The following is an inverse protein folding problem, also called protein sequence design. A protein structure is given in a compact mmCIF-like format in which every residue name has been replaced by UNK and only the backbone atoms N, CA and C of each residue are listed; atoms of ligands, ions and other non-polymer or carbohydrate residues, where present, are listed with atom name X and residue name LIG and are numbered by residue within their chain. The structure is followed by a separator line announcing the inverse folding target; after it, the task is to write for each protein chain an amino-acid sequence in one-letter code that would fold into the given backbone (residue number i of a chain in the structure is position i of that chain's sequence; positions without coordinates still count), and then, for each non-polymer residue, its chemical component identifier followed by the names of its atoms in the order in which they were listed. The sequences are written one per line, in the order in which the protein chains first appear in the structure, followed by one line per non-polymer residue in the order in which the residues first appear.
data_IF_980199113987
#
_entry.id   IF_980199113987
#
_cell.length_a   1.000
_cell.length_b   1.000
_cell.length_c   1.000
_cell.angle_alpha   90.00
_cell.angle_beta   90.00
_cell.angle_gamma   90.00
#
_symmetry.space_group_name_H-M   'P 1'
#
loop_
_entity.id
_entity.type
_entity.pdbx_description
1 polymer ?
#
# COMPACT_ATOMS: atom_id res chain seq x y z
N UNK A 1 2.51 1.93 -26.89
CA UNK A 1 3.29 2.89 -25.78
C UNK A 1 2.92 3.49 -24.17
N UNK A 2 1.94 4.05 -23.90
CA UNK A 2 1.36 4.31 -22.68
C UNK A 2 0.77 3.17 -22.14
N UNK A 3 0.09 1.97 -22.98
CA UNK A 3 -0.78 0.98 -22.08
C UNK A 3 0.50 -0.39 -21.51
N UNK A 4 1.48 -0.36 -22.91
CA UNK A 4 2.92 -1.37 -22.31
C UNK A 4 3.66 -0.75 -21.22
N UNK A 5 3.60 0.46 -21.21
CA UNK A 5 3.85 1.14 -19.86
C UNK A 5 3.76 1.15 -18.95
N UNK A 6 1.89 1.00 -18.55
CA UNK A 6 1.17 0.35 -17.55
C UNK A 6 1.37 -0.84 -17.38
N UNK A 7 1.21 -1.81 -18.21
CA UNK A 7 1.72 -2.82 -18.11
C UNK A 7 2.97 -3.54 -17.11
N UNK A 8 3.71 -2.94 -17.86
CA UNK A 8 5.62 -3.27 -17.07
C UNK A 8 5.30 -2.88 -15.93
N UNK A 9 4.61 -1.53 -15.42
CA UNK A 9 4.64 -1.17 -14.59
C UNK A 9 3.75 -1.87 -13.24
N UNK A 10 2.63 -2.34 -13.62
CA UNK A 10 1.64 -3.44 -12.41
C UNK A 10 2.74 -4.74 -12.30
N UNK A 11 3.05 -5.24 -13.67
CA UNK A 11 3.84 -6.47 -13.65
C UNK A 11 5.13 -6.39 -12.68
N UNK A 12 6.13 -5.58 -12.80
CA UNK A 12 6.80 -5.43 -12.10
C UNK A 12 6.74 -5.11 -10.22
N UNK A 13 5.51 -4.46 -9.89
CA UNK A 13 4.98 -4.38 -8.63
C UNK A 13 4.19 -5.32 -8.11
N UNK A 14 3.53 -6.31 -8.73
CA UNK A 14 3.40 -7.42 -9.20
C UNK A 14 4.34 -8.22 -8.43
N UNK A 15 5.53 -8.54 -9.31
CA UNK A 15 6.22 -8.93 -9.02
C UNK A 15 7.26 -8.97 -7.72
N UNK A 16 7.16 -8.04 -7.11
CA UNK A 16 8.59 -7.58 -5.90
C UNK A 16 7.65 -7.90 -4.79
N UNK A 17 6.08 -7.30 -4.98
CA UNK A 17 5.35 -8.01 -3.70
C UNK A 17 4.94 -8.87 -3.46
N UNK A 18 4.56 -10.29 -4.74
CA UNK A 18 4.65 -11.52 -4.56
C UNK A 18 6.37 -11.61 -3.82
N UNK A 19 7.39 -11.36 -4.37
CA UNK A 19 8.78 -12.27 -3.46
C UNK A 19 8.88 -12.00 -1.95
N UNK A 20 8.38 -10.62 -1.84
CA UNK A 20 8.02 -9.84 -0.15
C UNK A 20 7.35 -10.89 0.80
N UNK A 21 5.48 -11.05 0.06
CA UNK A 21 4.60 -12.08 0.18
C UNK A 21 5.70 -13.71 0.72
N UNK A 22 6.05 -13.90 -0.10
CA UNK A 22 6.90 -15.67 0.21
C UNK A 22 7.76 -15.19 1.11
N UNK A 23 8.63 -14.60 0.96
CA UNK A 23 9.20 -14.92 2.07
C UNK A 23 9.10 -14.46 3.51
N UNK A 24 8.18 -13.57 3.75
CA UNK A 24 6.72 -13.39 4.59
C UNK A 24 6.13 -14.85 5.19
N UNK A 25 5.76 -15.52 4.05
CA UNK A 25 4.82 -16.80 4.60
C UNK A 25 5.95 -17.40 4.73
N UNK A 26 7.47 -17.99 4.33
CA UNK A 26 8.11 -18.65 5.14
C UNK A 26 8.55 -18.16 6.49
N UNK A 27 8.71 -17.07 6.73
CA UNK A 27 8.83 -16.87 8.10
C UNK A 27 7.55 -16.93 9.21
N UNK A 28 6.58 -16.97 8.65
CA UNK A 28 5.00 -17.13 9.23
C UNK A 28 5.69 -18.63 9.36
N UNK A 29 5.49 -19.66 8.63
CA UNK A 29 5.72 -21.29 8.54
C UNK A 29 6.72 -21.68 9.56
N UNK A 30 7.90 -21.20 9.98
CA UNK A 30 8.75 -21.42 10.95
C UNK A 30 8.83 -21.02 12.16
N UNK A 31 7.56 -19.90 12.54
CA UNK A 31 7.17 -19.22 13.74
C UNK A 31 5.84 -20.41 14.16
N UNK A 32 5.16 -21.46 13.61
CA UNK A 32 3.81 -21.52 13.71
C UNK A 32 4.08 -22.85 14.67
N UNK A 33 5.47 -23.46 14.95
CA UNK A 33 5.41 -25.09 15.60
C UNK A 33 5.21 -24.48 17.00
N UNK A 34 5.38 -23.48 17.18
CA UNK A 34 5.27 -22.69 18.82
C UNK A 34 3.83 -22.52 19.06
N UNK A 35 3.20 -22.32 18.23
CA UNK A 35 1.54 -22.01 18.08
C UNK A 35 0.82 -23.09 19.08
N UNK A 36 1.23 -24.53 18.57
CA UNK A 36 0.96 -25.98 19.23
C UNK A 36 0.99 -25.57 20.77
N UNK A 37 1.99 -25.25 21.41
CA UNK A 37 1.96 -24.58 22.42
C UNK A 37 0.54 -23.85 23.08
N UNK A 38 0.17 -23.08 22.40
CA UNK A 38 -1.53 -22.56 22.94
C UNK A 38 -2.71 -23.41 23.21
N UNK A 39 -2.56 -24.69 22.58
CA UNK A 39 -4.04 -25.33 22.36
C UNK A 39 -4.62 -25.14 21.04
N UNK A 40 -4.18 -24.02 20.44
CA UNK A 40 -4.38 -23.63 18.75
C UNK A 40 -4.35 -24.40 18.08
N UNK A 41 -4.97 -25.14 16.76
CA UNK A 41 -4.67 -26.07 15.92
C UNK A 41 -3.67 -25.20 14.82
N UNK A 42 -2.24 -25.54 14.91
CA UNK A 42 -1.00 -24.21 13.88
C UNK A 42 -1.91 -24.36 12.30
N UNK A 43 -2.38 -25.21 12.60
CA UNK A 43 -2.81 -25.76 10.66
C UNK A 43 -3.93 -24.31 10.30
N UNK A 44 -4.70 -23.93 11.42
CA UNK A 44 -5.89 -22.72 11.03
C UNK A 44 -5.41 -21.33 11.51
N UNK A 45 -4.29 -21.44 12.30
CA UNK A 45 -3.88 -20.54 12.49
C UNK A 45 -2.67 -20.00 11.48
N UNK A 46 -2.15 -20.66 11.13
CA UNK A 46 -1.30 -20.99 9.26
C UNK A 46 -1.92 -20.26 8.44
N UNK A 47 -3.39 -20.50 8.30
CA UNK A 47 -4.23 -20.27 7.27
C UNK A 47 -4.83 -19.05 7.14
N UNK A 48 -5.23 -18.14 9.02
CA UNK A 48 -5.44 -17.30 8.76
C UNK A 48 -4.89 -16.14 8.94
N UNK A 49 -3.46 -16.24 8.88
CA UNK A 49 -2.76 -15.08 8.99
C UNK A 49 -1.72 -15.09 7.72
N UNK A 50 -1.82 -15.70 6.83
CA UNK A 50 -1.18 -16.17 5.95
C UNK A 50 -2.39 -15.26 4.96
N UNK A 51 -3.51 -15.78 4.81
CA UNK A 51 -4.45 -14.73 4.56
C UNK A 51 -5.01 -13.69 4.83
N UNK A 52 -4.37 -12.71 5.99
CA UNK A 52 -4.46 -11.19 6.59
C UNK A 52 -3.05 -11.12 5.53
N UNK A 53 -2.23 -11.77 5.62
CA UNK A 53 -0.87 -10.94 4.90
C UNK A 53 -1.06 -11.26 3.46
N UNK A 54 -1.95 -11.83 2.89
CA UNK A 54 -2.45 -11.69 1.06
C UNK A 54 -3.31 -10.70 0.91
N UNK A 55 -3.98 -10.52 1.87
CA UNK A 55 -4.81 -9.61 1.82
C UNK A 55 -4.31 -7.97 1.91
N UNK A 56 -3.67 -7.68 2.84
CA UNK A 56 -2.47 -6.53 2.89
C UNK A 56 -1.68 -6.56 1.88
N UNK A 57 -1.11 -7.54 1.50
CA UNK A 57 -0.39 -7.78 -0.26
C UNK A 57 -1.09 -7.29 -0.94
N UNK A 58 -2.21 -7.54 -1.27
CA UNK A 58 -2.82 -7.07 -2.34
C UNK A 58 -3.14 -5.19 -2.64
N UNK A 59 -3.64 -5.16 -1.00
CA UNK A 59 -4.25 -3.52 -0.97
C UNK A 59 -3.22 -3.01 -1.37
N UNK A 60 -1.54 -2.93 -0.85
CA UNK A 60 -0.65 -2.47 -1.15
C UNK A 60 -0.04 -2.31 -2.58
N UNK A 61 -0.62 -3.21 -3.71
CA UNK A 61 -0.35 -3.59 -4.78
C UNK A 61 -1.10 -2.23 -5.55
N UNK A 62 -2.39 -2.30 -5.08
CA UNK A 62 -3.67 -1.53 -5.54
C UNK A 62 -2.58 -0.34 -5.62
N UNK A 63 -2.51 0.32 -3.83
CA UNK A 63 -1.62 1.27 -3.82
C UNK A 63 -0.46 1.81 -4.15
N UNK A 64 0.31 1.22 -4.44
CA UNK A 64 1.43 1.30 -5.50
C UNK A 64 1.13 1.33 -6.81
N UNK A 65 0.46 0.40 -7.12
CA UNK A 65 0.17 0.38 -8.75
C UNK A 65 -0.17 1.76 -9.10
N UNK A 66 -1.24 2.51 -8.48
CA UNK A 66 -1.53 3.68 -8.44
C UNK A 66 -1.19 4.90 -8.47
N UNK A 67 -0.11 4.65 -7.26
CA UNK A 67 1.00 6.20 -6.74
C UNK A 67 2.00 6.01 -8.17
N UNK A 68 2.36 5.23 -8.64
CA UNK A 68 3.18 4.87 -9.43
C UNK A 68 3.04 5.58 -10.70
N UNK A 69 1.56 5.01 -11.30
CA UNK A 69 0.73 5.81 -12.08
C UNK A 69 0.77 6.83 -12.39
N UNK A 70 0.36 7.57 -11.20
CA UNK A 70 0.18 9.66 -10.65
C UNK A 70 1.27 9.82 -10.84
N UNK A 71 2.59 9.43 -10.28
CA UNK A 71 3.65 10.22 -10.74
C UNK A 71 4.66 10.15 -11.61
N UNK A 72 4.31 8.54 -12.61
CA UNK A 72 4.69 9.34 -13.88
C UNK A 72 4.27 10.18 -14.92
N UNK A 73 5.60 10.84 -15.09
CA UNK A 73 5.43 12.05 -16.01
C UNK A 73 6.38 11.10 -17.26
N UNK A 74 5.79 10.83 -18.13
CA UNK A 74 6.01 10.85 -19.36
C UNK A 74 6.70 11.74 -20.00
N UNK A 75 8.49 11.14 -20.24
CA UNK A 75 9.50 11.92 -20.93
C UNK A 75 9.14 11.70 -22.45
N UNK A 76 8.08 12.85 -22.74
CA UNK A 76 8.32 12.99 -24.60
C UNK A 76 9.44 14.02 -24.68
N UNK A 77 10.36 13.30 -25.69
CA UNK A 77 11.45 13.69 -26.31
C UNK A 77 10.63 14.92 -26.82
N UNK A 78 10.74 16.11 -26.72
CA UNK A 78 10.52 16.79 -27.53
C UNK A 78 12.05 17.60 -27.87
N UNK A 79 11.65 17.31 -29.38
CA UNK A 79 13.01 17.57 -30.11
C UNK A 79 13.31 19.41 -30.14
N UNK A 80 13.72 19.92 -29.39
CA UNK A 80 14.58 21.45 -28.81
C UNK A 80 15.33 21.13 -27.72
N UNK A 81 17.08 20.23 -28.74
CA UNK A 81 17.67 20.39 -28.67
C UNK A 81 18.02 21.82 -28.57
N UNK A 82 17.58 22.70 -27.36
CA UNK A 82 17.85 24.57 -27.04
C UNK A 82 19.51 24.46 -27.47
N UNK A 83 20.02 24.30 -28.63
CA UNK A 83 21.19 25.16 -28.63
C UNK A 83 21.40 26.19 -27.28
N UNK A 84 21.92 25.93 -25.98
CA UNK A 84 22.51 26.99 -25.07
C UNK A 84 23.21 27.54 -26.05
N UNK A 85 23.22 28.73 -27.00
CA UNK A 85 24.25 29.43 -27.08
C UNK A 85 24.85 30.20 -26.31
N UNK A 86 25.96 29.49 -25.12
CA UNK A 86 26.62 30.10 -24.42
C UNK A 86 27.65 31.15 -24.96
N UNK A 87 27.45 32.28 -24.40
CA UNK A 87 28.42 33.30 -25.21
C UNK A 87 30.21 33.13 -24.55
N UNK A 88 30.59 32.78 -25.71
CA UNK A 88 32.40 32.43 -25.85
C UNK A 88 33.03 33.73 -24.80
N UNK A 89 33.52 33.35 -23.66
CA UNK A 89 34.10 34.51 -22.81
C UNK A 89 34.83 34.83 -24.02
N UNK A 90 35.42 35.90 -23.57
CA UNK A 90 36.68 36.43 -24.78
C UNK A 90 38.18 36.10 -23.41
N UNK A 91 38.76 34.90 -24.36
CA UNK A 91 39.80 34.53 -23.68
C UNK A 91 40.69 35.76 -23.55
N UNK A 92 40.94 35.90 -21.95
CA UNK A 92 41.30 37.23 -20.94
C UNK A 92 43.08 36.63 -20.96
N UNK A 93 43.52 37.42 -21.93
CA UNK A 93 45.19 37.60 -21.90
C UNK A 93 45.49 37.66 -20.74
N UNK A 94 46.44 36.40 -19.76
CA UNK A 94 47.40 37.26 -19.13
C UNK A 94 48.36 37.80 -18.72
N UNK A 95 48.41 39.06 -18.66
CA UNK A 95 48.71 39.95 -18.21
C UNK A 95 48.63 40.53 -16.82
N UNK A 96 50.01 40.46 -15.88
CA UNK A 96 50.17 40.50 -14.67
C UNK A 96 50.29 42.19 -14.73
N UNK A 97 49.42 42.66 -13.41
CA UNK A 97 49.40 43.95 -12.60
C UNK A 97 48.75 43.84 -11.07
N UNK A 98 49.57 44.40 -10.07
CA UNK A 98 48.44 43.90 -8.63
C UNK A 98 48.68 45.68 -8.67
N UNK A 99 47.07 45.43 -7.91
CA UNK A 99 46.65 46.30 -7.19
C UNK A 99 45.21 45.75 -6.44
N UNK A 100 45.10 45.71 -4.67
CA UNK A 100 44.49 45.96 -3.85
C UNK A 100 43.36 47.03 -4.17
N UNK A 101 41.66 46.42 -4.20
CA UNK A 101 40.65 47.49 -3.36
C UNK A 101 39.77 46.65 -2.88
N UNK A 102 39.41 47.04 -2.24
CA UNK A 102 37.85 45.88 -1.43
C UNK A 102 37.00 46.61 -1.60
N UNK A 103 36.02 45.93 -2.29
CA UNK A 103 34.59 46.65 -2.20
C UNK A 103 33.40 45.31 -1.92
N UNK A 104 32.98 45.48 -1.10
CA UNK A 104 31.65 44.46 -0.26
C UNK A 104 30.62 44.37 -1.61
N UNK A 105 30.27 43.38 -1.42
CA UNK A 105 28.92 42.74 -1.91
C UNK A 105 28.43 41.46 -1.96
N UNK A 106 27.20 41.58 -1.13
CA UNK A 106 26.44 40.83 -0.14
C UNK A 106 25.70 40.34 -1.59
N UNK A 107 26.07 38.75 -1.24
CA UNK A 107 24.82 37.67 -2.22
C UNK A 107 24.06 36.70 -1.24
N UNK A 108 23.06 37.11 0.14
CA UNK A 108 21.86 36.57 0.56
C UNK A 108 20.94 36.83 0.11
N UNK A 109 20.70 35.68 -1.05
CA UNK A 109 19.97 35.66 -2.12
C UNK A 109 19.45 34.11 -2.89
N UNK A 110 19.62 32.97 -2.17
CA UNK A 110 19.22 31.60 -3.29
C UNK A 110 18.56 30.65 -1.51
N UNK A 111 18.57 31.11 -0.46
CA UNK A 111 18.41 29.90 1.14
C UNK A 111 16.90 30.03 1.49
N UNK A 112 15.98 31.24 0.75
CA UNK A 112 14.64 31.19 1.32
C UNK A 112 13.69 30.24 0.51
N UNK A 113 14.25 29.90 -1.38
CA UNK A 113 13.07 29.31 -1.70
C UNK A 113 13.25 27.72 -1.70
N UNK A 114 14.00 27.24 -1.49
CA UNK A 114 14.00 25.84 -0.89
C UNK A 114 13.89 25.36 0.54
N UNK A 115 13.71 26.37 0.87
CA UNK A 115 13.01 26.48 2.31
C UNK A 115 11.95 26.36 2.89
N UNK A 116 10.92 26.93 1.41
CA UNK A 116 9.26 27.04 1.13
C UNK A 116 9.06 25.92 0.69
N UNK A 117 9.61 25.42 -0.48
CA UNK A 117 9.43 24.00 -0.93
C UNK A 117 9.86 22.76 0.17
N UNK A 118 10.37 22.59 0.96
CA UNK A 118 10.47 21.69 2.29
C UNK A 118 9.21 22.02 2.94
N UNK A 119 9.08 22.67 3.44
CA UNK A 119 8.08 23.62 4.17
C UNK A 119 6.18 22.87 3.66
N UNK A 120 6.09 22.94 2.45
CA UNK A 120 5.01 22.51 1.96
C UNK A 120 4.90 20.85 1.82
N UNK A 121 5.93 20.44 2.02
CA UNK A 121 6.03 19.02 1.85
C UNK A 121 5.64 18.05 3.87
N UNK A 122 6.13 19.01 4.38
CA UNK A 122 5.94 18.95 5.89
C UNK A 122 4.27 18.82 6.81
N UNK A 123 4.12 19.70 5.95
CA UNK A 123 3.10 20.28 6.50
C UNK A 123 1.57 19.36 5.41
N UNK A 124 1.59 18.57 4.51
CA UNK A 124 0.98 18.11 3.70
C UNK A 124 1.04 16.49 4.80
N UNK A 125 2.25 15.66 5.03
CA UNK A 125 2.83 14.53 5.96
C UNK A 125 1.45 14.78 7.22
N UNK A 126 1.89 16.38 7.52
CA UNK A 126 1.14 16.84 9.02
C UNK A 126 -0.12 16.67 9.17
N UNK A 127 -1.05 17.14 8.06
CA UNK A 127 -2.43 17.17 7.33
C UNK A 127 -2.63 15.70 7.61
N UNK A 128 -2.04 14.75 6.56
CA UNK A 128 -2.27 13.09 6.91
C UNK A 128 -2.78 12.38 7.93
N UNK A 129 -1.62 12.71 8.62
CA UNK A 129 -1.54 12.22 10.21
C UNK A 129 -2.51 12.78 11.20
N UNK A 130 -2.93 13.63 10.72
CA UNK A 130 -3.72 14.24 11.72
C UNK A 130 -5.38 13.69 11.36
N UNK A 131 -5.14 13.40 10.07
CA UNK A 131 -6.48 12.60 9.12
C UNK A 131 -6.58 11.72 9.63
N UNK A 132 -5.49 10.63 9.83
CA UNK A 132 -5.62 9.22 10.73
C UNK A 132 -5.93 9.04 12.03
N UNK A 133 -5.05 9.92 12.78
CA UNK A 133 -6.02 10.49 14.35
C UNK A 133 -6.70 10.41 14.50
N UNK A 134 -7.35 11.65 13.70
CA UNK A 134 -9.10 11.66 14.12
C UNK A 134 -9.92 10.49 13.64
N UNK A 135 -9.54 9.66 12.65
CA UNK A 135 -10.11 8.31 12.31
C UNK A 135 -9.92 7.48 13.43
N UNK A 136 -8.64 6.84 13.94
CA UNK A 136 -8.33 6.23 14.85
C UNK A 136 -9.13 6.63 16.55
N UNK A 137 -9.29 8.13 16.46
CA UNK A 137 -9.69 8.38 18.09
C UNK A 137 -11.09 8.17 17.81
N UNK A 138 -12.24 8.72 16.42
CA UNK A 138 -13.52 8.21 16.02
C UNK A 138 -13.68 6.78 16.22
N UNK A 139 -12.91 5.84 15.85
CA UNK A 139 -13.01 4.03 15.74
C UNK A 139 -13.30 4.24 17.41
N UNK A 140 -11.99 4.88 18.23
CA UNK A 140 -12.27 4.52 19.77
C UNK A 140 -13.24 5.19 20.89
N UNK A 141 -13.74 6.21 19.98
CA UNK A 141 -14.94 6.88 20.50
C UNK A 141 -16.13 5.95 20.40
N UNK A 142 -16.08 5.16 19.44
CA UNK A 142 -17.12 4.44 19.08
C UNK A 142 -17.24 2.65 19.56
N UNK A 143 -15.83 2.84 20.20
CA UNK A 143 -15.60 1.52 21.26
C UNK A 143 -15.92 1.65 22.48
N UNK A 144 -16.23 2.59 22.89
CA UNK A 144 -16.82 3.59 24.44
C UNK A 144 -18.44 3.87 25.03
N UNK A 145 -19.13 2.66 24.14
CA UNK A 145 -20.73 2.13 25.06
C UNK A 145 -21.39 1.05 24.73
N UNK A 146 -21.54 0.28 25.60
CA UNK A 146 -22.33 -1.04 25.74
C UNK A 146 -23.59 -1.05 25.21
N UNK A 147 -23.12 -1.67 23.94
CA UNK A 147 -24.76 -2.51 23.66
C UNK A 147 -24.26 -4.12 22.88
N UNK A 148 -23.86 -5.02 24.03
CA UNK A 148 -24.51 -5.77 23.23
C UNK A 148 -25.23 -6.42 22.27
N UNK A 149 -24.79 -6.75 21.07
CA UNK A 149 -25.58 -6.95 19.99
C UNK A 149 -24.64 -8.76 20.21
N UNK A 150 -25.98 -9.13 20.60
CA UNK A 150 -26.64 -10.41 20.77
C UNK A 150 -26.06 -10.98 19.09
N UNK A 151 -25.15 -11.79 19.06
CA UNK A 151 -24.50 -12.52 17.65
C UNK A 151 -25.99 -13.56 17.76
N UNK A 152 -26.82 -13.19 16.69
CA UNK A 152 -27.79 -14.42 16.51
C UNK A 152 -27.60 -15.22 16.84
N UNK A 153 -28.12 -16.65 17.31
CA UNK A 153 -27.73 -17.90 16.76
C UNK A 153 -27.77 -18.81 15.68
N UNK A 154 -27.05 -18.80 15.14
CA UNK A 154 -27.58 -19.52 13.70
C UNK A 154 -27.86 -20.82 14.23
N UNK A 155 -29.01 -21.02 14.30
CA UNK A 155 -29.80 -22.20 14.27
C UNK A 155 -29.52 -23.08 13.36
N UNK A 156 -28.27 -23.81 13.33
CA UNK A 156 -27.95 -25.26 12.44
C UNK A 156 -29.36 -25.93 11.95
N UNK A 157 -30.27 -25.79 11.13
CA UNK A 157 -31.11 -26.29 10.71
C UNK A 157 -30.58 -28.19 11.10
N UNK A 158 -31.92 -28.37 11.61
CA UNK A 158 -31.76 -30.27 11.57
C UNK A 158 -31.08 -31.32 10.36
N UNK A 159 -29.94 -31.47 10.77
CA UNK A 159 -30.03 -32.92 9.08
C UNK A 159 -30.84 -33.62 9.01
N UNK A 160 -31.63 -33.33 8.43
CA UNK A 160 -32.81 -34.40 7.71
C UNK A 160 -31.86 -35.70 7.56
N UNK A 161 -32.31 -36.48 8.51
CA UNK A 161 -31.60 -38.29 8.27
C UNK A 161 -32.61 -39.20 7.04
N UNK A 162 -30.89 -39.99 6.74
CA UNK A 162 -31.74 -40.51 5.48
C UNK A 162 -33.08 -41.28 5.59
N UNK A 163 -33.52 -41.09 6.68
CA UNK A 163 -34.76 -42.29 6.88
C UNK A 163 -36.20 -41.39 7.39
N UNK A 164 -35.81 -40.06 7.33
CA UNK A 164 -36.69 -39.09 7.98
C UNK A 164 -37.71 -38.74 6.78
N UNK A 165 -39.13 -37.79 6.90
CA UNK A 165 -39.66 -37.11 6.56
C UNK A 165 -39.12 -36.64 5.36
N UNK A 166 -39.39 -36.21 3.91
CA UNK A 166 -38.38 -35.44 2.83
C UNK A 166 -39.09 -34.18 2.68
N UNK A 167 -38.04 -33.15 3.16
CA UNK A 167 -38.62 -31.45 3.22
C UNK A 167 -39.24 -31.34 2.06
N UNK A 168 -39.50 -31.90 0.72
CA UNK A 168 -39.55 -31.97 -0.58
C UNK A 168 -41.47 -32.04 -0.54
N UNK A 169 -41.92 -32.47 0.38
CA UNK A 169 -42.89 -32.60 0.57
C UNK A 169 -43.95 -33.76 -0.07
N UNK A 170 -43.29 -34.72 -0.71
CA UNK A 170 -43.50 -35.64 -1.29
C UNK A 170 -43.99 -36.75 -0.50
N UNK A 171 -44.11 -37.17 0.92
CA UNK A 171 -44.20 -38.07 1.78
C UNK A 171 -43.96 -39.25 1.71
N UNK A 172 -42.52 -39.36 0.91
CA UNK A 172 -41.76 -40.28 0.90
C UNK A 172 -40.25 -40.13 2.22
N UNK A 173 -39.95 -41.08 2.50
CA UNK A 173 -38.60 -41.03 3.16
C UNK A 173 -37.03 -40.37 2.52
N UNK A 174 -36.51 -39.74 3.66
CA UNK A 174 -35.59 -38.49 2.54
C UNK A 174 -34.26 -39.48 1.46
N UNK A 175 -34.37 -40.45 1.82
CA UNK A 175 -33.10 -41.62 1.07
C UNK A 175 -34.20 -42.02 -0.38
N UNK A 176 -35.91 -42.00 0.01
CA UNK A 176 -36.19 -42.10 -1.82
C UNK A 176 -36.88 -41.43 -2.60
N UNK A 177 -36.77 -39.72 -2.03
CA UNK A 177 -36.66 -38.50 -2.62
C UNK A 177 -35.74 -37.59 -2.78
N UNK A 178 -34.98 -36.45 -2.05
CA UNK A 178 -34.17 -36.61 -2.04
C UNK A 178 -32.44 -37.00 -1.99
N UNK A 179 -32.60 -37.54 -1.20
CA UNK A 179 -31.44 -38.66 -0.92
C UNK A 179 -30.26 -39.53 -1.83
N UNK A 180 -29.97 -39.01 -2.85
CA UNK A 180 -29.39 -40.67 -3.62
C UNK A 180 -28.01 -41.48 -2.79
#
# INVERSE_FOLDING_TARGET
VMRETERMVMLNVIENQWKDHLLSMDHLKEGIGLRGYGQKDPLIEYKKESFQIFQDMMDRIEDETIRFLYFMQPYFESSSRSQNPYPELPEQDSGEDAYATEANGTSNGTQSDHRAAQGAFEDITRNIQRKKDKELAQLQLVGGDGSATEAQPIVKGTRVGRNDPCPCGSGKKHKKCCGT
#
